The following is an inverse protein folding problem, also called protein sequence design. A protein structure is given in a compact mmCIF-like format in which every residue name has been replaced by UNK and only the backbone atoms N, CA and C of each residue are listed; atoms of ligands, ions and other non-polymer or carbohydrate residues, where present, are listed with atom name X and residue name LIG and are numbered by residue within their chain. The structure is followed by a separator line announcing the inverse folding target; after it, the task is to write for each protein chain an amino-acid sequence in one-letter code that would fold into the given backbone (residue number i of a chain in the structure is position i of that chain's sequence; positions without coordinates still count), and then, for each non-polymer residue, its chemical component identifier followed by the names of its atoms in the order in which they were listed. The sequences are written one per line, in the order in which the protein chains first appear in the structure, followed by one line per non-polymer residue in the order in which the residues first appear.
data_IF_414495535991
#
_entry.id   IF_414495535991
#
_cell.length_a   1.000
_cell.length_b   1.000
_cell.length_c   1.000
_cell.angle_alpha   90.00
_cell.angle_beta   90.00
_cell.angle_gamma   90.00
#
_symmetry.space_group_name_H-M   'P 1'
#
loop_
_entity.id
_entity.type
_entity.pdbx_description
1 polymer ?
#
# COMPACT_ATOMS: atom_id res chain seq x y z
N UNK A 1 -0.01 16.35 -1.52
CA UNK A 1 -0.18 14.75 -1.95
C UNK A 1 1.03 14.44 -2.52
N UNK A 2 1.31 14.70 -3.69
CA UNK A 2 2.38 14.31 -4.38
C UNK A 2 3.70 14.68 -3.73
N UNK A 3 3.70 15.61 -2.91
CA UNK A 3 5.00 16.22 -2.22
C UNK A 3 5.50 15.24 -1.05
N UNK A 4 4.15 14.80 -0.33
CA UNK A 4 4.60 13.81 0.50
C UNK A 4 4.72 12.61 0.38
N UNK A 5 3.96 12.10 -1.02
CA UNK A 5 4.21 10.54 -1.27
C UNK A 5 5.99 10.47 -1.55
N UNK A 6 6.74 11.91 -2.06
CA UNK A 6 8.14 11.47 -2.53
C UNK A 6 9.27 12.30 -1.24
N UNK A 7 7.99 12.44 -0.15
CA UNK A 7 8.49 12.48 1.05
C UNK A 7 9.12 11.19 1.75
N UNK A 8 7.73 10.36 1.81
CA UNK A 8 7.45 9.04 2.02
C UNK A 8 8.69 8.43 1.53
N UNK A 9 8.74 8.27 0.25
CA UNK A 9 9.40 7.80 -0.01
C UNK A 9 10.87 7.45 -0.08
N UNK A 10 11.30 8.83 0.00
CA UNK A 10 12.61 9.22 0.51
C UNK A 10 12.92 8.36 1.72
N UNK A 11 12.12 8.57 2.53
CA UNK A 11 12.08 8.48 4.21
C UNK A 11 12.31 6.64 4.44
N UNK A 12 11.74 5.90 3.49
CA UNK A 12 11.74 4.60 3.12
C UNK A 12 12.75 3.89 2.50
N UNK A 13 12.90 4.54 1.72
CA UNK A 13 14.87 4.36 0.52
C UNK A 13 16.11 3.65 1.52
N UNK A 14 16.22 4.64 2.21
CA UNK A 14 17.33 4.61 3.25
C UNK A 14 16.21 2.94 4.74
N UNK A 15 15.92 2.02 4.09
CA UNK A 15 15.73 0.87 5.38
C UNK A 15 16.23 0.30 6.46
N UNK A 16 17.75 0.90 6.33
CA UNK A 16 18.55 0.62 7.95
C UNK A 16 17.78 1.74 8.66
N UNK A 17 17.50 2.78 8.62
CA UNK A 17 17.67 4.01 8.99
C UNK A 17 16.44 5.18 9.06
N UNK A 18 15.37 4.07 9.33
CA UNK A 18 14.04 4.76 9.18
C UNK A 18 13.58 5.82 10.52
N UNK A 19 13.37 6.98 10.60
CA UNK A 19 12.88 7.94 11.52
C UNK A 19 11.03 7.49 11.32
N UNK A 20 10.64 6.49 12.78
CA UNK A 20 9.37 6.11 12.67
C UNK A 20 8.25 7.22 12.69
N UNK A 21 8.90 8.24 13.95
CA UNK A 21 7.79 9.27 14.34
C UNK A 21 7.47 10.12 13.00
N UNK A 22 8.93 10.22 11.63
CA UNK A 22 8.14 10.90 10.76
C UNK A 22 7.44 10.73 9.58
N UNK A 23 7.55 8.96 9.64
CA UNK A 23 6.55 7.93 8.95
C UNK A 23 4.93 8.21 9.03
N UNK A 24 4.59 8.57 10.84
CA UNK A 24 3.30 8.19 10.85
C UNK A 24 2.66 10.11 10.48
N UNK A 25 4.31 10.73 10.84
CA UNK A 25 3.53 12.31 10.60
C UNK A 25 3.43 12.38 8.96
N UNK A 26 4.04 11.97 8.63
CA UNK A 26 4.19 12.23 6.83
C UNK A 26 2.66 11.31 6.54
N UNK A 27 2.38 10.46 6.57
CA UNK A 27 1.47 9.61 6.44
C UNK A 27 0.11 10.38 6.50
N UNK A 28 -0.03 10.93 7.87
CA UNK A 28 -1.44 11.77 8.32
C UNK A 28 -1.62 13.11 7.02
N UNK A 29 -0.11 13.64 7.12
CA UNK A 29 -0.40 15.29 5.81
C UNK A 29 -0.59 14.00 4.50
N UNK A 30 -0.54 13.46 4.11
CA UNK A 30 -0.66 12.29 3.07
C UNK A 30 -2.05 12.82 2.91
N UNK A 31 -3.16 11.77 3.86
CA UNK A 31 -4.43 11.47 4.41
C UNK A 31 -5.18 12.67 3.99
N UNK A 32 -4.73 13.65 4.46
CA UNK A 32 -5.79 14.80 4.84
C UNK A 32 -5.79 15.52 3.52
N UNK A 33 -4.68 15.60 2.58
CA UNK A 33 -4.54 16.05 1.41
C UNK A 33 -5.03 14.90 0.37
N UNK A 34 -5.45 13.46 0.86
CA UNK A 34 -6.43 12.77 -0.57
C UNK A 34 -7.53 13.00 -0.88
N UNK A 35 -7.58 12.76 -2.31
CA UNK A 35 -8.84 12.73 -2.46
C UNK A 35 -9.25 11.37 -3.54
N UNK A 36 -10.41 11.16 -3.63
CA UNK A 36 -10.95 9.70 -4.27
C UNK A 36 -10.26 9.83 -5.67
N UNK A 37 -9.70 8.85 -6.16
CA UNK A 37 -9.76 8.62 -7.25
C UNK A 37 -10.29 7.46 -7.88
N UNK A 38 -10.82 6.97 -8.27
CA UNK A 38 -11.09 5.55 -8.80
C UNK A 38 -11.25 5.04 -10.23
N UNK A 39 -10.97 5.76 -10.99
CA UNK A 39 -10.52 5.72 -12.26
C UNK A 39 -9.96 4.81 -13.19
N UNK A 40 -10.21 3.78 -14.08
CA UNK A 40 -9.06 3.30 -14.97
C UNK A 40 -8.45 2.22 -14.08
N UNK A 41 -9.11 1.50 -13.25
CA UNK A 41 -8.48 -0.03 -12.20
C UNK A 41 -9.54 -1.09 -12.89
N UNK A 42 -9.15 -2.18 -13.18
CA UNK A 42 -9.60 -3.43 -13.59
C UNK A 42 -10.08 -4.47 -12.70
N UNK A 43 -11.23 -5.15 -12.04
CA UNK A 43 -11.55 -6.30 -10.83
C UNK A 43 -13.04 -6.05 -11.26
N UNK A 44 -13.68 -7.26 -10.42
CA UNK A 44 -15.01 -7.10 -10.47
C UNK A 44 -15.72 -7.38 -8.64
N UNK A 45 -16.12 -5.93 -8.44
CA UNK A 45 -16.93 -5.52 -7.38
C UNK A 45 -15.85 -5.28 -6.18
N UNK A 46 -14.91 -4.50 -6.58
CA UNK A 46 -14.63 -3.96 -5.29
C UNK A 46 -15.45 -3.30 -4.55
N UNK A 47 -15.31 -3.07 -2.84
CA UNK A 47 -15.71 -2.18 -1.76
C UNK A 47 -14.40 -1.23 -1.55
N UNK A 48 -15.06 0.13 -1.53
CA UNK A 48 -14.12 1.27 -1.25
C UNK A 48 -15.06 2.03 -0.33
N UNK A 49 -13.94 2.67 0.87
CA UNK A 49 -14.29 2.96 1.68
C UNK A 49 -13.23 4.85 1.61
N UNK A 50 -14.04 5.70 1.39
CA UNK A 50 -13.61 6.79 0.83
C UNK A 50 -12.68 7.34 2.31
N UNK A 51 -11.08 8.11 2.02
CA UNK A 51 -11.13 8.33 0.53
C UNK A 51 -10.09 6.86 -0.08
N UNK A 52 -9.90 6.64 -1.35
CA UNK A 52 -9.25 5.97 -1.75
C UNK A 52 -8.46 6.79 -3.21
N UNK A 53 -7.64 6.40 -3.58
CA UNK A 53 -6.63 6.89 -4.28
C UNK A 53 -5.89 5.97 -5.82
N UNK A 54 -6.40 5.73 -6.56
CA UNK A 54 -6.05 4.69 -7.34
C UNK A 54 -4.86 5.31 -8.68
N UNK A 55 -3.85 5.24 -8.66
CA UNK A 55 -3.23 5.69 -10.01
C UNK A 55 -3.26 4.70 -11.45
N UNK A 56 -2.62 4.95 -12.48
CA UNK A 56 -2.99 4.46 -13.72
C UNK A 56 -2.76 3.11 -13.22
N UNK A 57 -3.45 2.03 -14.51
CA UNK A 57 -3.45 1.18 -14.30
C UNK A 57 -3.18 0.14 -13.35
N UNK A 58 -4.21 0.61 -12.31
CA UNK A 58 -4.06 -0.46 -11.23
C UNK A 58 -4.97 -1.46 -11.70
N UNK A 59 -4.89 -2.89 -11.07
CA UNK A 59 -5.52 -4.12 -10.79
C UNK A 59 -6.10 -4.35 -10.07
N UNK A 60 -7.36 -4.83 -9.91
CA UNK A 60 -7.58 -4.92 -7.86
C UNK A 60 -8.44 -6.62 -8.94
N UNK A 61 -8.53 -7.82 -7.44
CA UNK A 61 -9.02 -8.95 -7.89
C UNK A 61 -10.14 -8.64 -6.95
N UNK A 62 -11.07 -9.90 -6.86
CA UNK A 62 -12.26 -10.05 -6.34
C UNK A 62 -12.13 -9.99 -4.59
N UNK A 63 -13.48 -9.95 -4.58
CA UNK A 63 -13.66 -9.67 -2.57
C UNK A 63 -12.45 -8.30 -2.16
N UNK A 64 -11.63 -7.96 -2.70
CA UNK A 64 -11.36 -6.38 -2.18
C UNK A 64 -11.87 -5.46 -1.72
N UNK A 65 -11.43 -4.95 -0.46
CA UNK A 65 -11.77 -3.83 0.40
C UNK A 65 -10.84 -2.93 0.10
N UNK A 66 -10.90 -1.93 -0.20
CA UNK A 66 -9.96 -0.51 0.48
C UNK A 66 -10.35 0.28 1.16
N UNK A 67 -10.00 0.97 2.27
CA UNK A 67 -10.66 1.98 2.81
C UNK A 67 -10.59 1.97 4.37
N UNK A 68 -10.42 3.24 5.32
CA UNK A 68 -10.38 4.21 4.19
C UNK A 68 -9.15 4.57 3.97
N UNK A 69 -8.24 6.04 3.55
CA UNK A 69 -7.09 6.32 3.25
C UNK A 69 -6.17 5.87 2.94
N UNK A 70 -6.63 5.35 1.43
CA UNK A 70 -5.83 4.20 0.68
C UNK A 70 -4.82 4.84 -0.33
N UNK A 71 -3.56 4.58 -0.52
CA UNK A 71 -3.24 5.26 -2.42
C UNK A 71 -2.52 3.89 -2.49
N UNK A 72 -2.88 3.73 -3.99
CA UNK A 72 -2.36 2.51 -5.05
C UNK A 72 -1.62 3.49 -5.89
N UNK A 73 -0.12 3.07 -6.20
CA UNK A 73 0.62 3.88 -7.18
C UNK A 73 0.58 2.80 -8.59
N UNK A 74 1.17 3.01 -9.68
CA UNK A 74 0.63 2.93 -10.72
C UNK A 74 1.15 1.72 -10.91
N UNK A 75 1.02 0.73 -11.90
CA UNK A 75 0.73 -0.57 -12.64
C UNK A 75 0.92 -1.27 -11.39
N UNK A 76 0.28 -1.22 -10.01
CA UNK A 76 -0.10 -2.15 -8.99
C UNK A 76 -0.85 -3.23 -9.24
N UNK A 77 -1.32 -4.03 -8.46
CA UNK A 77 -2.08 -5.43 -8.66
C UNK A 77 -1.73 -5.71 -7.10
N UNK A 78 -3.19 -5.75 -7.25
CA UNK A 78 -3.67 -6.53 -5.56
C UNK A 78 -4.59 -7.56 -5.96
N UNK A 79 -4.47 -8.66 -5.72
CA UNK A 79 -4.77 -9.46 -5.57
C UNK A 79 -6.31 -9.88 -4.79
N UNK A 80 -6.75 -11.36 -5.07
CA UNK A 80 -8.33 -11.53 -4.44
C UNK A 80 -8.55 -11.56 -2.95
N UNK A 81 -9.45 -11.07 -2.27
CA UNK A 81 -9.54 -10.56 -0.46
C UNK A 81 -9.07 -10.67 0.07
N UNK A 82 -8.19 -9.13 -0.49
CA UNK A 82 -7.30 -8.48 -0.10
C UNK A 82 -7.83 -6.90 0.79
N UNK A 83 -7.68 -6.80 2.37
CA UNK A 83 -8.31 -5.39 3.01
C UNK A 83 -7.07 -4.86 3.12
N UNK A 84 -7.78 -3.39 2.80
CA UNK A 84 -6.24 -2.08 2.98
C UNK A 84 -6.85 -1.14 3.51
N UNK A 85 -6.13 -0.59 4.60
CA UNK A 85 -7.01 0.69 4.97
C UNK A 85 -5.32 1.94 5.71
N UNK A 86 -5.88 2.58 5.71
CA UNK A 86 -4.44 4.00 5.88
C UNK A 86 -3.35 3.31 5.41
N UNK A 87 -2.95 2.82 4.40
CA UNK A 87 -1.95 2.61 3.97
C UNK A 87 -1.51 3.26 2.43
N UNK A 88 -0.54 3.25 2.12
CA UNK A 88 -0.01 3.71 0.82
C UNK A 88 0.64 2.70 0.06
N UNK A 89 0.71 2.16 -0.82
CA UNK A 89 1.32 1.17 -2.42
C UNK A 89 2.16 2.21 -2.80
N UNK A 90 3.11 1.70 -3.17
CA UNK A 90 3.98 3.00 -4.24
C UNK A 90 3.20 1.67 -5.56
N UNK A 91 4.07 2.39 -6.55
CA UNK A 91 4.38 2.02 -7.98
C UNK A 91 4.92 0.39 -7.99
N UNK A 92 4.24 -0.29 -9.39
CA UNK A 92 4.82 -1.46 -9.64
C UNK A 92 4.57 -2.48 -8.53
N UNK A 93 3.68 -2.14 -7.88
CA UNK A 93 4.21 -3.34 -6.33
C UNK A 93 2.80 -4.50 -6.62
N UNK A 94 3.10 -5.31 -6.24
CA UNK A 94 2.12 -7.05 -6.25
C UNK A 94 1.72 -6.99 -5.11
N UNK A 95 0.33 -7.10 -4.52
CA UNK A 95 -0.27 -7.92 -3.14
C UNK A 95 -0.24 -9.07 -3.64
N UNK A 96 -0.02 -10.22 -2.40
CA UNK A 96 -0.63 -11.48 -2.71
C UNK A 96 -2.34 -11.60 -2.15
N UNK A 97 -2.79 -12.50 -2.11
CA UNK A 97 -4.33 -12.82 -1.97
C UNK A 97 -4.57 -12.99 -0.40
N UNK A 98 -5.52 -12.76 0.03
CA UNK A 98 -5.94 -12.84 1.41
C UNK A 98 -4.56 -12.15 2.04
N UNK A 99 -4.56 -10.63 1.89
CA UNK A 99 -3.54 -9.98 2.81
C UNK A 99 -4.55 -8.96 3.58
N UNK A 100 -4.35 -8.48 4.88
CA UNK A 100 -4.80 -7.84 5.48
C UNK A 100 -3.73 -6.52 5.79
N UNK A 101 -3.90 -5.25 5.28
CA UNK A 101 -2.80 -3.81 5.57
C UNK A 101 -3.62 -3.01 6.40
N UNK A 102 -2.79 -2.46 7.32
CA UNK A 102 -3.62 -1.64 7.83
C UNK A 102 -2.47 -0.68 8.59
N UNK A 103 -2.59 0.44 8.30
CA UNK A 103 -1.52 1.29 8.82
C UNK A 103 -0.14 0.88 7.80
N UNK A 104 -0.38 0.71 6.77
CA UNK A 104 1.04 0.35 6.28
C UNK A 104 1.78 1.27 5.70
N UNK A 105 3.25 0.74 4.95
CA UNK A 105 3.64 1.28 3.23
C UNK A 105 4.36 0.46 2.80
N UNK A 106 3.81 -0.03 1.31
CA UNK A 106 4.79 -1.26 0.36
C UNK A 106 5.14 0.20 -0.46
N UNK A 107 6.90 -0.48 -0.73
CA UNK A 107 7.99 0.42 -0.78
C UNK A 107 7.79 -0.05 -2.50
N UNK A 108 7.96 0.81 -3.68
CA UNK A 108 7.86 0.69 -4.71
C UNK A 108 8.52 -0.45 -5.18
N UNK A 109 8.16 -1.31 -6.47
CA UNK A 109 8.62 -2.68 -6.99
C UNK A 109 8.80 -3.67 -6.20
N UNK A 110 7.89 -3.59 -4.86
CA UNK A 110 7.79 -4.87 -4.31
C UNK A 110 6.81 -6.02 -4.95
N UNK A 111 7.16 -6.83 -4.69
CA UNK A 111 6.15 -8.29 -4.86
C UNK A 111 6.12 -9.63 -3.78
N UNK A 112 4.96 -9.64 -3.19
CA UNK A 112 4.39 -10.15 -1.82
C UNK A 112 3.58 -11.30 -2.75
N UNK A 113 4.54 -12.62 -3.13
CA UNK A 113 3.99 -13.43 -3.71
C UNK A 113 3.38 -14.55 -3.11
N UNK A 114 2.54 -14.23 -1.65
CA UNK A 114 2.40 -15.53 -1.17
C UNK A 114 1.02 -14.85 -0.87
N UNK A 115 0.80 -15.93 0.21
CA UNK A 115 -0.70 -15.83 0.84
C UNK A 115 -1.34 -15.54 2.21
N UNK A 116 -1.95 -14.71 3.08
CA UNK A 116 -2.53 -14.91 4.18
C UNK A 116 -1.18 -13.90 5.34
N UNK A 117 -1.67 -12.65 4.46
CA UNK A 117 -0.71 -12.08 5.56
C UNK A 117 -1.73 -10.96 6.27
N UNK A 118 -1.12 -10.97 7.54
CA UNK A 118 -1.87 -10.05 8.25
C UNK A 118 -0.98 -8.86 9.04
N UNK A 119 -0.86 -7.85 8.51
CA UNK A 119 0.02 -6.82 8.96
C UNK A 119 0.07 -5.45 9.15
N UNK A 120 -0.08 -4.73 10.47
CA UNK A 120 -0.20 -3.83 10.76
C UNK A 120 1.08 -2.99 11.11
N UNK A 121 1.09 -1.31 10.94
CA UNK A 121 1.71 -0.38 11.47
C UNK A 121 3.39 -0.33 10.87
N UNK A 122 3.75 -0.92 9.38
CA UNK A 122 4.62 -1.63 8.80
C UNK A 122 5.25 -0.67 7.70
N UNK A 123 5.88 -0.74 7.27
CA UNK A 123 6.81 -0.33 5.76
C UNK A 123 7.24 -2.18 5.58
N UNK A 124 6.58 -2.27 4.00
CA UNK A 124 6.92 -3.38 3.60
C UNK A 124 8.17 -3.38 2.40
N UNK A 125 8.82 -4.56 2.42
CA UNK A 125 9.78 -4.00 0.75
C UNK A 125 10.54 -5.23 0.12
N UNK A 126 10.42 -5.31 -1.19
CA UNK A 126 11.32 -6.22 -2.15
C UNK A 126 10.50 -7.66 -2.17
N UNK A 127 11.03 -8.21 -2.70
CA UNK A 127 10.38 -9.40 -3.35
C UNK A 127 10.56 -10.75 -2.34
N UNK A 128 9.14 -11.14 -1.95
CA UNK A 128 9.07 -12.04 -1.03
C UNK A 128 7.98 -13.31 -1.58
N UNK A 129 8.45 -14.61 -1.52
CA UNK A 129 7.68 -15.75 -1.77
C UNK A 129 6.80 -16.51 -0.45
N UNK A 130 7.17 -15.49 0.58
CA UNK A 130 7.14 -16.47 1.83
C UNK A 130 7.22 -15.20 2.69
N UNK A 131 6.42 -15.75 4.01
CA UNK A 131 6.61 -14.91 5.31
C UNK A 131 8.00 -14.81 5.86
N UNK A 132 8.78 -16.08 5.60
CA UNK A 132 10.35 -15.55 6.13
C UNK A 132 11.10 -15.13 4.92
N UNK A 133 10.56 -14.32 3.87
CA UNK A 133 11.48 -13.52 3.22
C UNK A 133 11.40 -12.51 3.24
N UNK A 134 10.01 -12.15 3.40
CA UNK A 134 9.60 -10.74 4.06
C UNK A 134 10.13 -9.70 4.92
N UNK A 135 10.86 -9.01 3.53
CA UNK A 135 11.49 -7.65 4.52
C UNK A 135 10.35 -6.91 4.92
N UNK A 136 10.49 -6.38 6.40
CA UNK A 136 9.12 -5.60 7.13
C UNK A 136 10.35 -4.80 8.42
N UNK A 137 9.56 -3.41 8.13
CA UNK A 137 10.20 -2.80 9.35
C UNK A 137 8.65 -2.34 10.29
N UNK A 138 8.77 -2.19 11.60
CA UNK A 138 7.87 -1.94 12.11
C UNK A 138 7.67 -0.54 12.94
N UNK A 139 7.36 0.33 12.37
CA UNK A 139 6.88 1.57 13.27
C UNK A 139 5.81 2.82 14.41
#
# INVERSE_FOLDING_TARGET
MKEELVKIEDLIGNFDDIDKSDIKRLMQRLFTKLSNRLENYVGDYPTFIEPVYLEDNVKIGDDVLLGPNVYIGANSVIQDYVEISNTIIFNNVKIGQNFKLENCIVAKNSSLNFKNLNMKNSVLAGVANSINELKSIKF
#
